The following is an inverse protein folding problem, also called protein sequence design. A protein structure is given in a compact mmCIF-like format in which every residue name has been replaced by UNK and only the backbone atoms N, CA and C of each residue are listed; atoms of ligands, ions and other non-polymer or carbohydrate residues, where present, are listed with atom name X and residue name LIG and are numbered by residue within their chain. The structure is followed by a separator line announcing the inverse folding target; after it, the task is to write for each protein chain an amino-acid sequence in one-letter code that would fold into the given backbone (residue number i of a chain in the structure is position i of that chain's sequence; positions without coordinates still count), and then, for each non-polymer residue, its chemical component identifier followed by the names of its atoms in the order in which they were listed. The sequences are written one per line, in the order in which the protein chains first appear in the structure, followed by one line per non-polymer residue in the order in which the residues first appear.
data_IF_649539369129
#
_entry.id   IF_649539369129
#
_cell.length_a   1.000
_cell.length_b   1.000
_cell.length_c   1.000
_cell.angle_alpha   90.00
_cell.angle_beta   90.00
_cell.angle_gamma   90.00
#
_symmetry.space_group_name_H-M   'P 1'
#
loop_
_entity.id
_entity.type
_entity.pdbx_description
1 polymer ?
#
# COMPACT_ATOMS: atom_id res chain seq x y z
N UNK A 1 22.79 -7.83 18.97
CA UNK A 1 22.18 -6.65 17.84
C UNK A 1 20.93 -6.55 19.03
N UNK A 2 20.14 -7.32 19.15
CA UNK A 2 18.62 -6.97 19.87
C UNK A 2 19.06 -6.65 20.79
N UNK A 3 19.92 -6.79 21.60
CA UNK A 3 20.04 -6.05 22.94
C UNK A 3 20.49 -4.37 22.58
N UNK A 4 21.03 -4.01 21.05
CA UNK A 4 21.72 -2.40 20.99
C UNK A 4 20.29 -1.87 20.44
N UNK A 5 19.56 -2.39 19.31
CA UNK A 5 18.52 -1.88 19.04
C UNK A 5 16.92 -1.84 19.44
N UNK A 6 16.90 -2.94 20.57
CA UNK A 6 15.66 -2.89 20.79
C UNK A 6 14.75 -4.30 20.12
N UNK A 7 14.91 -4.21 19.08
CA UNK A 7 14.42 -4.77 17.98
C UNK A 7 14.59 -6.36 17.78
N UNK A 8 13.34 -6.97 17.58
CA UNK A 8 13.22 -8.54 17.10
C UNK A 8 14.63 -8.62 16.12
N UNK A 9 15.76 -9.70 16.35
CA UNK A 9 16.57 -9.80 15.24
C UNK A 9 16.42 -11.16 14.92
N UNK A 10 15.68 -11.45 14.00
CA UNK A 10 15.52 -13.12 13.47
C UNK A 10 16.52 -13.29 12.35
N UNK A 11 16.88 -14.61 12.33
CA UNK A 11 18.01 -15.00 11.27
C UNK A 11 17.02 -16.97 10.98
N UNK A 12 16.80 -16.90 9.97
CA UNK A 12 15.96 -18.22 9.10
C UNK A 12 16.69 -18.61 7.70
N UNK A 13 16.80 -19.99 7.83
CA UNK A 13 17.53 -20.83 6.85
C UNK A 13 16.03 -21.72 6.42
N UNK A 14 15.46 -21.84 4.85
CA UNK A 14 14.59 -22.73 4.89
C UNK A 14 14.82 -23.38 3.19
N UNK A 15 14.39 -24.59 3.36
CA UNK A 15 14.66 -24.96 1.92
C UNK A 15 12.84 -25.78 1.41
N UNK A 16 11.90 -25.01 2.10
CA UNK A 16 10.46 -25.10 1.61
C UNK A 16 9.76 -23.92 2.21
N UNK A 17 8.92 -23.35 1.24
CA UNK A 17 8.65 -21.80 1.51
C UNK A 17 6.91 -22.51 1.81
N UNK A 18 6.23 -23.58 1.61
CA UNK A 18 4.87 -24.08 1.41
C UNK A 18 4.22 -23.35 0.74
N UNK A 19 4.89 -23.03 -0.64
CA UNK A 19 4.20 -22.69 -1.84
C UNK A 19 4.15 -21.00 -1.84
N UNK A 20 4.24 -20.26 -0.62
CA UNK A 20 4.29 -18.60 -0.48
C UNK A 20 5.60 -17.92 -1.29
N UNK A 21 5.68 -16.61 -1.24
CA UNK A 21 6.48 -16.13 -1.78
C UNK A 21 7.74 -15.81 -0.75
N UNK A 22 8.76 -15.88 -1.07
CA UNK A 22 10.01 -15.20 0.17
C UNK A 22 10.05 -14.33 1.37
N UNK A 23 9.03 -13.51 0.61
CA UNK A 23 8.44 -12.21 1.52
C UNK A 23 7.16 -12.62 2.36
N UNK A 24 6.20 -13.40 1.81
CA UNK A 24 5.23 -13.90 2.30
C UNK A 24 5.50 -14.89 3.78
N UNK A 25 6.85 -15.49 3.54
CA UNK A 25 6.75 -16.51 4.12
C UNK A 25 7.83 -16.08 5.43
N UNK A 26 8.73 -14.74 5.27
CA UNK A 26 9.64 -13.94 6.11
C UNK A 26 8.40 -13.26 7.12
N UNK A 27 7.54 -13.21 6.40
CA UNK A 27 6.55 -11.70 7.17
C UNK A 27 5.83 -12.76 8.07
N UNK A 28 5.61 -13.61 7.63
CA UNK A 28 4.13 -14.62 8.70
C UNK A 28 5.15 -15.75 9.69
N UNK A 29 6.71 -15.86 9.08
CA UNK A 29 7.29 -15.97 10.21
C UNK A 29 8.14 -14.83 11.33
N UNK A 30 7.99 -13.50 11.13
CA UNK A 30 8.25 -12.36 11.82
C UNK A 30 7.02 -12.36 12.49
N UNK A 31 5.66 -12.46 12.20
CA UNK A 31 4.53 -12.44 12.85
C UNK A 31 4.79 -13.34 14.37
N UNK A 32 4.67 -14.29 13.36
CA UNK A 32 4.77 -15.15 14.62
C UNK A 32 5.21 -15.28 15.78
N UNK A 33 6.59 -14.35 15.72
CA UNK A 33 7.89 -14.73 16.60
C UNK A 33 7.95 -12.94 17.34
N UNK A 34 7.70 -12.26 16.61
CA UNK A 34 7.77 -10.63 17.29
C UNK A 34 6.64 -10.37 17.91
N UNK A 35 6.96 -10.02 19.60
CA UNK A 35 6.39 -9.97 20.43
C UNK A 35 5.97 -8.26 20.31
N UNK A 36 6.50 -7.43 19.69
CA UNK A 36 6.09 -6.20 19.51
C UNK A 36 6.52 -5.72 18.48
N UNK A 37 6.37 -6.40 17.32
CA UNK A 37 6.06 -6.31 16.00
C UNK A 37 7.22 -5.31 15.24
N UNK A 38 8.30 -4.71 16.59
CA UNK A 38 9.84 -3.60 15.76
C UNK A 38 10.73 -4.79 15.62
N UNK A 39 11.10 -5.12 14.47
CA UNK A 39 12.28 -5.30 14.05
C UNK A 39 12.45 -6.12 12.91
N UNK A 40 13.34 -6.97 12.52
CA UNK A 40 14.12 -7.35 10.99
C UNK A 40 13.89 -9.18 10.81
N UNK A 41 13.40 -9.64 10.29
CA UNK A 41 14.08 -10.95 9.44
C UNK A 41 14.99 -11.42 8.33
N UNK A 42 16.17 -11.54 8.82
CA UNK A 42 16.93 -11.92 7.68
C UNK A 42 16.36 -14.03 7.09
N UNK A 43 16.30 -13.61 6.13
CA UNK A 43 15.79 -15.20 5.68
C UNK A 43 16.94 -15.79 4.40
N UNK A 44 17.28 -16.99 4.19
CA UNK A 44 17.70 -18.16 3.60
C UNK A 44 17.07 -19.05 3.16
N UNK A 45 17.01 -18.82 1.37
CA UNK A 45 15.79 -19.78 0.87
C UNK A 45 16.73 -20.83 -0.01
N UNK A 46 17.58 -22.38 0.79
CA UNK A 46 18.02 -23.30 0.00
C UNK A 46 17.54 -23.43 -1.38
N UNK A 47 15.99 -23.68 -1.46
CA UNK A 47 15.97 -24.50 -2.62
C UNK A 47 16.06 -23.29 -3.99
N UNK A 48 15.41 -22.13 -3.69
CA UNK A 48 14.65 -21.26 -4.59
C UNK A 48 16.36 -20.30 -5.04
N UNK A 49 17.03 -20.58 -4.03
CA UNK A 49 18.61 -19.93 -4.27
C UNK A 49 18.44 -18.39 -4.06
N UNK A 50 17.43 -17.82 -3.17
CA UNK A 50 17.05 -16.89 -2.65
C UNK A 50 17.06 -15.93 -1.49
N UNK A 51 17.75 -14.97 -0.91
CA UNK A 51 17.74 -14.29 -0.05
C UNK A 51 16.38 -13.20 0.58
N UNK A 52 16.20 -12.80 1.52
CA UNK A 52 15.01 -12.06 1.84
C UNK A 52 15.78 -10.92 3.34
N UNK A 53 14.93 -10.00 3.49
CA UNK A 53 14.82 -9.32 4.37
C UNK A 53 13.34 -9.31 4.34
N UNK A 54 12.82 -9.15 5.39
CA UNK A 54 11.47 -8.64 6.29
C UNK A 54 11.60 -7.53 7.21
N UNK A 55 10.89 -6.80 7.49
CA UNK A 55 10.84 -5.74 8.32
C UNK A 55 9.81 -5.24 8.92
N UNK A 56 9.51 -5.33 10.22
CA UNK A 56 8.15 -4.46 11.04
C UNK A 56 8.77 -3.61 12.13
N UNK A 57 7.30 -2.90 11.88
CA UNK A 57 7.59 -1.95 12.62
C UNK A 57 8.52 -0.52 12.74
N UNK A 58 8.92 -0.36 13.88
CA UNK A 58 9.32 0.93 13.84
C UNK A 58 10.78 0.69 12.46
N UNK A 59 11.18 -0.74 12.16
CA UNK A 59 12.70 -0.94 11.53
C UNK A 59 12.29 -0.45 10.22
N UNK A 60 11.21 -0.91 9.93
CA UNK A 60 10.61 0.01 8.15
C UNK A 60 11.40 1.24 8.13
N UNK A 61 11.37 1.68 9.21
CA UNK A 61 11.46 3.23 8.78
C UNK A 61 13.06 3.89 8.64
N UNK A 62 13.97 2.90 9.63
CA UNK A 62 15.06 2.88 9.50
C UNK A 62 15.63 2.26 8.08
N UNK A 63 14.74 0.84 7.67
CA UNK A 63 15.51 0.43 6.84
C UNK A 63 14.59 0.86 5.00
N UNK A 64 14.89 1.52 4.43
CA UNK A 64 14.48 1.73 3.31
C UNK A 64 14.42 1.22 2.09
N UNK A 65 13.65 1.09 1.01
CA UNK A 65 13.37 0.17 0.07
C UNK A 65 15.59 0.13 -0.57
N UNK A 66 15.90 1.49 -0.35
CA UNK A 66 17.82 1.49 -1.20
C UNK A 66 17.96 1.01 -0.40
N UNK A 67 18.41 1.23 1.09
CA UNK A 67 19.17 0.22 2.25
C UNK A 67 18.51 -0.88 2.32
N UNK A 68 17.62 -1.92 1.87
CA UNK A 68 17.51 -2.89 1.93
C UNK A 68 17.92 -3.54 0.71
N UNK A 69 18.34 -2.82 -0.49
CA UNK A 69 18.46 -2.99 -1.11
C UNK A 69 20.17 -3.52 -1.26
N UNK A 70 20.80 -2.31 -0.52
CA UNK A 70 22.18 -2.36 -0.29
C UNK A 70 22.71 -3.17 0.21
N UNK A 71 22.04 -3.93 1.70
CA UNK A 71 22.18 -5.17 2.41
C UNK A 71 21.79 -6.28 1.82
N UNK A 72 20.85 -6.12 0.79
CA UNK A 72 20.80 -8.04 -0.04
C UNK A 72 22.12 -8.07 -1.35
N UNK A 73 22.45 -6.98 -1.67
CA UNK A 73 23.65 -6.78 -2.43
C UNK A 73 25.01 -6.87 -2.04
N UNK A 74 25.41 -6.62 -0.62
CA UNK A 74 26.43 -7.05 0.51
C UNK A 74 26.35 -8.33 0.56
N UNK A 75 25.32 -8.97 0.76
CA UNK A 75 25.00 -10.19 1.10
C UNK A 75 25.55 -11.29 0.06
N UNK A 76 25.01 -10.63 -1.24
CA UNK A 76 25.37 -11.63 -2.02
C UNK A 76 26.52 -12.12 -2.98
N UNK A 77 27.64 -11.53 -2.41
CA UNK A 77 28.94 -12.32 -2.45
C UNK A 77 29.28 -13.67 -2.25
N UNK A 78 28.98 -13.20 -0.35
CA UNK A 78 28.88 -14.38 0.29
C UNK A 78 28.48 -15.54 0.16
N UNK A 79 26.76 -15.33 -0.06
CA UNK A 79 26.08 -16.12 -0.02
C UNK A 79 26.30 -17.04 -1.20
N UNK A 80 26.90 -15.98 -2.93
CA UNK A 80 26.90 -16.77 -4.16
C UNK A 80 28.58 -17.98 -4.23
N UNK A 81 29.00 -17.59 -3.02
CA UNK A 81 30.10 -18.72 -2.62
C UNK A 81 29.92 -19.72 -1.51
N UNK A 82 29.05 -19.65 -1.56
CA UNK A 82 28.08 -20.41 -0.25
C UNK A 82 28.34 -20.69 1.41
N UNK A 83 29.16 -19.21 1.48
CA UNK A 83 29.08 -18.83 2.81
C UNK A 83 28.30 -18.27 3.45
N UNK A 84 26.85 -19.23 4.22
CA UNK A 84 25.88 -18.82 4.59
C UNK A 84 25.75 -17.87 6.03
N UNK A 85 26.60 -18.03 6.48
CA UNK A 85 26.73 -17.99 7.90
C UNK A 85 27.51 -16.39 7.76
N UNK A 86 28.56 -16.46 6.80
CA UNK A 86 29.06 -14.72 6.23
C UNK A 86 28.34 -13.77 5.93
N UNK A 87 27.17 -14.49 4.62
CA UNK A 87 26.00 -13.57 4.53
C UNK A 87 25.31 -13.10 5.60
N UNK A 88 24.66 -13.79 6.59
CA UNK A 88 23.47 -13.10 7.96
C UNK A 88 24.70 -12.34 8.26
N UNK A 89 26.03 -12.82 8.91
CA UNK A 89 26.58 -11.51 9.45
C UNK A 89 26.87 -10.21 8.70
N UNK A 90 26.91 -10.27 7.67
CA UNK A 90 27.70 -9.01 6.56
C UNK A 90 25.89 -8.29 7.04
N UNK A 91 25.00 -9.18 6.44
CA UNK A 91 23.28 -8.17 5.96
C UNK A 91 23.04 -7.39 7.86
N UNK A 92 23.42 -8.64 8.79
CA UNK A 92 23.25 -8.02 10.25
C UNK A 92 23.86 -6.55 10.78
N UNK A 93 25.49 -6.92 10.09
CA UNK A 93 26.13 -5.51 9.97
C UNK A 93 25.89 -4.43 9.64
N UNK A 94 25.55 -4.47 8.52
CA UNK A 94 24.55 -3.74 7.84
C UNK A 94 23.46 -2.69 8.09
N UNK A 95 22.63 -3.71 8.63
CA UNK A 95 21.30 -2.81 9.82
C UNK A 95 21.81 -2.74 11.10
N UNK A 96 22.58 -3.15 11.21
CA UNK A 96 23.15 -2.13 12.64
C UNK A 96 23.76 -0.89 12.33
N UNK A 97 24.43 -0.59 11.32
CA UNK A 97 25.02 0.36 10.51
C UNK A 97 23.83 1.28 10.15
N UNK A 98 22.77 0.55 9.66
CA UNK A 98 21.48 1.77 9.37
C UNK A 98 20.69 2.18 10.27
N UNK A 99 20.71 1.23 11.41
CA UNK A 99 20.33 1.94 12.60
C UNK A 99 20.99 2.98 13.52
N UNK A 100 22.52 2.58 13.40
CA UNK A 100 23.22 3.67 13.63
C UNK A 100 23.38 5.13 13.17
N UNK A 101 23.00 5.18 11.90
CA UNK A 101 22.68 6.40 10.93
C UNK A 101 21.23 6.70 11.01
N UNK A 102 20.35 6.33 11.85
CA UNK A 102 18.57 6.25 12.08
C UNK A 102 17.94 6.86 11.03
N UNK A 103 16.76 7.20 10.97
CA UNK A 103 15.59 7.36 9.82
C UNK A 103 16.10 8.52 9.14
N UNK A 104 16.18 8.24 7.78
CA UNK A 104 16.77 9.20 6.89
C UNK A 104 15.10 10.36 6.70
N UNK A 105 15.69 11.37 6.62
CA UNK A 105 14.95 12.23 6.57
C UNK A 105 13.91 12.75 5.58
N UNK A 106 13.68 11.94 4.27
CA UNK A 106 13.39 11.78 3.38
C UNK A 106 11.96 10.87 3.55
N UNK A 107 12.02 9.90 4.85
CA UNK A 107 10.90 8.91 5.25
C UNK A 107 9.50 9.81 5.73
N UNK A 108 8.39 9.34 5.19
CA UNK A 108 7.09 9.42 5.91
C UNK A 108 7.50 9.55 7.52
N UNK A 109 7.22 10.54 8.26
CA UNK A 109 6.52 10.42 9.93
C UNK A 109 5.42 9.50 9.49
N UNK A 110 5.08 8.35 9.61
CA UNK A 110 3.73 7.79 10.02
C UNK A 110 3.77 8.00 11.27
N UNK A 111 3.11 9.15 11.47
CA UNK A 111 2.27 9.40 13.54
C UNK A 111 1.11 7.90 13.27
N UNK A 112 2.04 6.88 13.99
CA UNK A 112 0.96 6.19 14.55
C UNK A 112 -0.23 7.36 15.42
N UNK A 113 -0.73 7.95 14.87
CA UNK A 113 -1.63 8.33 15.41
C UNK A 113 -2.75 7.18 15.82
N UNK A 114 -2.46 6.29 16.94
CA UNK A 114 -3.28 5.52 17.67
C UNK A 114 -4.73 6.91 18.27
N UNK A 115 -5.48 6.85 16.76
CA UNK A 115 -6.66 7.27 16.96
C UNK A 115 -7.42 6.09 17.59
N UNK A 116 -7.21 6.33 19.14
CA UNK A 116 -8.53 5.60 20.14
C UNK A 116 -9.79 6.44 20.09
N UNK A 117 -10.54 6.01 18.86
CA UNK A 117 -11.06 6.89 18.24
C UNK A 117 -12.55 6.49 19.83
N UNK A 118 -12.76 7.20 21.00
CA UNK A 118 -13.56 6.75 21.82
C UNK A 118 -14.90 6.93 21.29
N UNK A 119 -15.59 5.37 21.92
CA UNK A 119 -16.94 4.96 21.34
C UNK A 119 -17.42 6.46 21.22
N UNK A 120 -17.50 7.14 22.05
CA UNK A 120 -18.01 8.32 21.65
C UNK A 120 -17.79 9.44 20.53
N UNK A 121 -16.76 9.45 19.88
CA UNK A 121 -16.53 10.03 19.02
C UNK A 121 -16.98 9.41 17.85
N UNK A 122 -16.59 7.96 17.76
CA UNK A 122 -17.35 7.56 16.89
C UNK A 122 -18.76 7.31 16.23
N UNK A 123 -19.59 7.82 17.69
CA UNK A 123 -21.00 7.81 17.68
C UNK A 123 -21.20 8.95 16.97
N UNK A 124 -20.60 10.46 17.46
CA UNK A 124 -20.44 11.90 17.48
C UNK A 124 -20.35 11.57 15.52
N UNK A 125 -19.54 11.11 14.90
CA UNK A 125 -18.83 11.24 13.32
C UNK A 125 -19.73 10.68 12.61
N UNK A 126 -20.42 9.30 13.37
CA UNK A 126 -21.69 8.58 12.62
C UNK A 126 -22.78 9.14 12.14
N UNK A 127 -23.65 9.91 13.41
CA UNK A 127 -24.53 10.58 13.42
C UNK A 127 -24.34 12.26 12.48
N UNK A 128 -23.08 12.91 12.64
CA UNK A 128 -22.81 13.44 11.48
C UNK A 128 -23.06 13.58 10.31
N UNK A 129 -21.88 12.24 10.27
CA UNK A 129 -22.36 11.99 8.97
C UNK A 129 -23.85 11.23 7.99
N UNK A 130 -24.49 11.10 8.72
CA UNK A 130 -26.16 10.60 8.88
C UNK A 130 -27.01 11.85 8.59
N UNK A 131 -26.61 12.81 9.36
CA UNK A 131 -27.38 14.08 8.97
C UNK A 131 -26.80 14.85 7.13
N UNK A 132 -26.06 14.38 7.49
CA UNK A 132 -25.07 15.39 5.80
C UNK A 132 -26.03 14.16 4.78
N UNK A 133 -26.10 13.17 4.38
CA UNK A 133 -26.12 12.20 3.68
C UNK A 133 -27.96 12.18 3.75
N UNK A 134 -28.97 12.32 4.90
CA UNK A 134 -29.95 12.74 4.90
C UNK A 134 -30.15 14.21 4.45
N UNK A 135 -29.98 15.27 4.92
CA UNK A 135 -29.96 16.67 4.46
C UNK A 135 -29.32 16.87 2.60
N UNK A 136 -28.91 15.89 2.00
CA UNK A 136 -28.88 15.67 0.51
C UNK A 136 -29.71 15.32 -0.07
N UNK A 137 -30.09 14.03 0.39
CA UNK A 137 -31.12 13.35 -0.08
C UNK A 137 -32.35 14.26 0.23
N UNK A 138 -32.77 14.72 1.31
CA UNK A 138 -33.81 15.83 1.09
C UNK A 138 -33.63 16.80 0.11
N UNK A 139 -32.73 17.52 -0.27
CA UNK A 139 -32.94 18.49 -0.74
C UNK A 139 -32.73 18.20 -2.68
N UNK A 140 -32.39 16.71 -2.99
CA UNK A 140 -32.70 16.00 -3.84
C UNK A 140 -34.11 16.17 -4.60
N UNK A 141 -35.14 15.55 -2.87
CA UNK A 141 -36.36 15.48 -3.33
C UNK A 141 -37.00 16.27 -3.53
N UNK A 142 -36.54 17.56 -2.76
CA UNK A 142 -37.73 18.85 -3.16
C UNK A 142 -37.29 19.44 -4.26
N UNK A 143 -35.67 19.46 -4.90
CA UNK A 143 -35.34 19.63 -6.21
C UNK A 143 -36.77 19.40 -7.57
N UNK A 144 -36.76 17.74 -7.14
CA UNK A 144 -36.98 17.07 -7.89
C UNK A 144 -38.85 17.09 -7.94
N UNK A 145 -39.50 17.44 -6.62
CA UNK A 145 -40.36 17.75 -6.69
C UNK A 145 -40.96 18.89 -7.13
N UNK A 146 -40.16 19.81 -6.86
CA UNK A 146 -40.07 21.35 -7.90
C UNK A 146 -40.16 21.64 -8.77
N UNK A 147 -39.37 20.40 -9.42
CA UNK A 147 -39.06 20.49 -11.29
C UNK A 147 -40.27 19.71 -11.67
N UNK A 148 -40.92 18.83 -10.99
CA UNK A 148 -41.86 18.23 -11.69
C UNK A 148 -43.42 18.83 -11.52
N UNK A 149 -43.62 19.87 -10.57
CA UNK A 149 -44.56 20.25 -9.74
C UNK A 149 -44.90 21.77 -10.71
N UNK A 150 -43.94 22.02 -11.25
CA UNK A 150 -43.57 23.76 -12.26
C UNK A 150 -44.31 23.56 -12.99
N UNK A 151 -45.17 24.83 -12.40
CA UNK A 151 -46.32 24.84 -14.22
C UNK A 151 -45.94 25.12 -15.20
N UNK A 152 -44.93 24.67 -15.94
CA UNK A 152 -44.60 24.70 -16.98
C UNK A 152 -45.65 23.98 -17.85
N UNK A 153 -47.03 24.51 -17.69
CA UNK A 153 -47.51 23.30 -19.52
C UNK A 153 -47.24 24.36 -20.11
N UNK A 154 -46.32 24.12 -21.13
CA UNK A 154 -45.62 23.91 -22.76
C UNK A 154 -47.35 23.74 -23.47
N UNK A 155 -47.73 24.93 -23.76
CA UNK A 155 -48.68 24.82 -24.77
C UNK A 155 -48.38 24.33 -25.91
N UNK A 156 -48.10 23.60 -26.14
CA UNK A 156 -47.92 22.81 -27.80
C UNK A 156 -48.64 23.67 -29.10
N UNK A 157 -49.77 23.98 -28.78
CA UNK A 157 -50.66 24.68 -29.36
C UNK A 157 -50.72 26.25 -29.96
N UNK A 158 -50.21 26.76 -28.39
CA UNK A 158 -50.00 28.15 -28.60
C UNK A 158 -48.63 28.39 -29.46
N UNK A 159 -48.00 27.82 -29.22
CA UNK A 159 -46.37 27.85 -29.86
C UNK A 159 -46.01 27.15 -31.67
N UNK A 160 -46.76 27.50 -32.21
CA UNK A 160 -46.93 27.08 -34.06
C UNK A 160 -46.63 25.57 -34.00
N UNK A 161 -47.39 25.63 -35.23
CA UNK A 161 -47.63 24.72 -35.73
C UNK A 161 -46.49 24.07 -36.23
N UNK A 162 -45.65 23.09 -35.90
CA UNK A 162 -44.66 22.20 -36.65
C UNK A 162 -44.89 21.18 -38.05
N UNK A 163 -44.14 21.64 -39.34
CA UNK A 163 -45.18 20.47 -40.07
C UNK A 163 -43.79 20.06 -40.68
N UNK A 164 -42.85 18.93 -39.97
CA UNK A 164 -42.08 18.39 -40.85
C UNK A 164 -42.72 17.21 -41.63
N UNK A 165 -42.27 17.53 -43.36
CA UNK A 165 -42.61 16.95 -44.17
C UNK A 165 -41.28 15.74 -44.46
N UNK A 166 -40.27 15.81 -44.27
CA UNK A 166 -39.46 14.64 -44.06
C UNK A 166 -37.98 14.73 -43.41
N UNK A 167 -37.85 13.73 -42.71
CA UNK A 167 -36.87 13.47 -40.92
C UNK A 167 -36.23 12.57 -41.93
N UNK A 168 -34.87 13.10 -42.27
CA UNK A 168 -33.52 12.45 -42.53
C UNK A 168 -32.53 12.51 -41.07
N UNK A 169 -32.32 11.68 -40.67
CA UNK A 169 -31.24 11.33 -39.82
C UNK A 169 -30.13 10.62 -40.52
N UNK A 170 -28.80 11.59 -40.73
CA UNK A 170 -27.90 11.04 -41.41
C UNK A 170 -26.69 11.02 -40.12
N UNK A 171 -25.94 9.60 -40.02
CA UNK A 171 -24.76 10.08 -38.92
C UNK A 171 -23.82 10.86 -39.82
N UNK A 172 -23.13 11.71 -39.42
CA UNK A 172 -21.76 12.46 -40.24
C UNK A 172 -20.85 12.04 -39.78
N UNK A 173 -20.40 11.59 -38.65
CA UNK A 173 -19.12 11.09 -38.18
C UNK A 173 -18.99 10.39 -36.97
N UNK A 174 -18.82 9.15 -36.53
CA UNK A 174 -18.59 8.64 -35.47
C UNK A 174 -16.55 8.79 -35.11
N UNK A 175 -16.50 9.47 -33.95
CA UNK A 175 -14.78 9.41 -33.81
C UNK A 175 -14.97 8.94 -32.45
N UNK A 176 -13.94 7.75 -32.43
CA UNK A 176 -13.62 7.29 -31.36
C UNK A 176 -12.08 7.66 -31.04
N UNK A 177 -11.81 8.10 -30.35
CA UNK A 177 -10.93 8.71 -29.00
C UNK A 177 -10.76 7.49 -28.00
N UNK A 178 -9.31 6.79 -28.85
CA UNK A 178 -8.68 6.34 -27.50
C UNK A 178 -7.49 6.97 -26.68
N UNK A 179 -7.67 7.52 -25.48
CA UNK A 179 -6.45 7.64 -24.52
C UNK A 179 -5.99 7.05 -24.16
N UNK A 180 -4.55 6.88 -24.81
CA UNK A 180 -3.55 5.68 -23.84
C UNK A 180 -2.97 6.19 -22.38
N UNK A 181 -3.49 6.14 -21.36
CA UNK A 181 -3.39 6.58 -19.86
C UNK A 181 -2.05 5.71 -19.45
N UNK A 182 -0.52 6.25 -19.95
CA UNK A 182 0.43 5.69 -19.47
C UNK A 182 0.45 5.63 -18.29
N UNK A 183 0.35 4.54 -17.88
CA UNK A 183 1.00 3.73 -16.00
C UNK A 183 2.29 5.12 -15.82
N UNK A 184 2.53 5.76 -15.20
CA UNK A 184 3.74 6.35 -14.61
C UNK A 184 4.33 4.99 -13.66
N UNK A 185 5.29 4.80 -14.39
CA UNK A 185 5.86 3.91 -12.51
C UNK A 185 6.69 4.79 -11.97
N UNK A 186 6.35 4.24 -10.77
CA UNK A 186 6.72 5.11 -10.02
C UNK A 186 7.87 5.15 -10.13
N UNK A 187 8.66 6.24 -9.90
CA UNK A 187 10.19 6.47 -10.08
C UNK A 187 10.50 6.28 -8.49
N UNK A 188 11.37 5.31 -8.54
CA UNK A 188 11.93 4.79 -7.27
C UNK A 188 12.85 5.37 -6.34
N UNK A 189 11.68 6.69 -5.60
CA UNK A 189 12.15 7.71 -4.74
C UNK A 189 12.90 7.36 -3.72
N UNK A 190 13.35 5.75 -3.63
CA UNK A 190 14.43 5.89 -2.39
C UNK A 190 13.33 5.58 -0.55
N UNK A 191 11.60 5.40 -1.41
CA UNK A 191 11.05 5.77 0.18
C UNK A 191 11.03 3.73 0.44
N UNK A 192 10.71 3.56 1.88
CA UNK A 192 10.12 1.74 2.07
C UNK A 192 9.32 1.55 1.33
N UNK A 193 9.48 0.75 0.76
CA UNK A 193 8.03 -0.50 0.36
C UNK A 193 7.55 -0.91 1.07
N UNK A 194 6.59 -0.56 1.86
CA UNK A 194 5.22 -1.44 2.82
C UNK A 194 4.63 -2.20 2.18
N UNK A 195 4.03 -3.65 2.62
CA UNK A 195 3.05 -4.46 2.43
C UNK A 195 2.15 -5.05 3.43
N UNK A 196 1.53 -5.73 3.44
CA UNK A 196 0.59 -6.30 4.66
C UNK A 196 0.87 -7.64 4.52
N UNK A 197 0.91 -8.36 5.56
CA UNK A 197 1.05 -10.03 5.62
C UNK A 197 -0.43 -10.31 5.78
N UNK A 198 -0.20 -11.44 6.05
CA UNK A 198 -1.36 -12.54 5.93
C UNK A 198 -2.39 -12.04 7.42
N UNK A 199 -1.62 -11.66 8.33
CA UNK A 199 -1.70 -11.17 9.96
C UNK A 199 -2.31 -9.89 10.02
N UNK A 200 -2.03 -9.01 9.08
CA UNK A 200 -2.64 -7.56 8.68
C UNK A 200 -1.46 -6.84 9.11
N UNK A 201 -0.71 -7.46 9.21
CA UNK A 201 0.45 -6.33 9.96
C UNK A 201 0.96 -5.61 8.73
N UNK A 202 2.26 -4.32 8.97
CA UNK A 202 2.71 -3.76 8.28
C UNK A 202 4.13 -4.07 7.83
N UNK A 203 4.58 -4.81 7.10
CA UNK A 203 5.85 -5.16 6.70
C UNK A 203 6.87 -4.30 5.34
N UNK A 204 8.12 -3.90 5.68
CA UNK A 204 8.84 -3.63 4.91
C UNK A 204 10.05 -4.78 4.11
N UNK A 205 10.04 -4.87 3.01
CA UNK A 205 11.49 -5.81 2.86
C UNK A 205 11.63 -5.80 1.46
N UNK A 206 12.13 -7.04 1.23
CA UNK A 206 12.83 -7.17 -0.20
C UNK A 206 13.34 -8.35 -0.70
N UNK A 207 13.73 -9.02 -1.66
CA UNK A 207 14.66 -10.24 -1.64
C UNK A 207 14.81 -10.28 -2.82
N UNK A 208 16.44 -11.07 -3.02
CA UNK A 208 17.25 -11.41 -4.42
C UNK A 208 17.71 -12.65 -4.98
N UNK A 209 17.78 -13.18 -5.70
CA UNK A 209 18.34 -14.46 -6.35
C UNK A 209 19.86 -14.30 -6.40
N UNK A 210 20.38 -15.53 -6.21
CA UNK A 210 21.50 -15.82 -6.19
C UNK A 210 21.90 -16.94 -7.01
#
# INVERSE_FOLDING_TARGET
AGEKTGWNMLMLTTDDTNGKTMQEYADDFFDAIAENGDGVALLIDMQNREICISTGGIASRYLTGARIEDILNDGYEPISDGEYEQCLSVMLKDVLVYYDEGIPSNQYEYEETDIEITPAEYVITSVVLALISGAIVFLVLVLYCKLRNGKYKYDAHESGTVNIKKHSDVLVNTVVTHRHIEEKKAEDSGRSTVHTSSSGVKHGGGSKKF
#
